data_IF_265449789389
#
_entry.id   IF_265449789389
#
_cell.length_a   1.000
_cell.length_b   1.000
_cell.length_c   1.000
_cell.angle_alpha   90.00
_cell.angle_beta   90.00
_cell.angle_gamma   90.00
#
_symmetry.space_group_name_H-M   'P 1'
#
loop_
_entity.id
_entity.type
_entity.pdbx_description
1 polymer ?
#
# COMPACT_ATOMS: atom_id res chain seq x y z
N UNK A 1 15.92 -2.02 -10.19
CA UNK A 1 14.36 -1.90 -10.18
C UNK A 1 14.39 -1.46 -8.33
N UNK A 2 13.47 -0.71 -7.98
CA UNK A 2 14.00 -0.34 -6.62
C UNK A 2 12.22 -0.81 -6.21
N UNK A 3 12.28 -1.83 -5.48
CA UNK A 3 10.70 -2.13 -4.88
C UNK A 3 10.57 -1.15 -3.79
N UNK A 4 10.55 -0.90 -3.27
CA UNK A 4 10.87 0.13 -2.23
C UNK A 4 10.01 1.70 -2.47
N UNK A 5 10.95 2.15 -3.47
CA UNK A 5 10.66 3.59 -4.58
C UNK A 5 9.29 3.17 -5.19
N UNK A 6 9.37 2.23 -5.94
CA UNK A 6 8.22 2.24 -6.31
C UNK A 6 6.87 1.70 -5.85
N UNK A 7 6.82 1.12 -4.67
CA UNK A 7 5.99 0.97 -3.86
C UNK A 7 5.56 2.27 -3.22
N UNK A 8 6.59 3.27 -2.57
CA UNK A 8 5.71 4.46 -2.35
C UNK A 8 5.38 5.46 -3.49
N UNK A 9 6.32 5.20 -4.83
CA UNK A 9 5.39 6.03 -6.01
C UNK A 9 4.14 5.97 -5.80
N UNK A 10 3.49 4.32 -6.12
CA UNK A 10 2.29 3.82 -6.10
C UNK A 10 1.28 4.62 -5.26
N UNK A 11 1.69 4.84 -4.17
CA UNK A 11 0.83 5.50 -3.17
C UNK A 11 0.59 7.04 -2.92
N UNK A 12 1.75 7.59 -3.71
CA UNK A 12 1.69 8.65 -4.24
C UNK A 12 1.03 8.82 -5.29
N UNK A 13 1.15 8.17 -6.13
CA UNK A 13 -0.05 8.67 -7.75
C UNK A 13 -1.78 8.48 -7.03
N UNK A 14 -1.95 7.29 -6.26
CA UNK A 14 -2.90 7.41 -5.73
C UNK A 14 -3.97 8.69 -4.91
N UNK A 15 -2.86 9.35 -4.18
CA UNK A 15 -3.20 10.38 -3.41
C UNK A 15 -3.35 11.68 -4.53
N UNK A 16 -2.25 11.73 -6.33
CA UNK A 16 -2.27 12.45 -6.77
C UNK A 16 -3.68 12.11 -7.40
N UNK A 17 -3.96 11.33 -7.65
CA UNK A 17 -5.19 10.52 -8.57
C UNK A 17 -6.57 10.75 -7.78
N UNK A 18 -6.64 11.49 -6.64
CA UNK A 18 -7.22 10.92 -5.82
C UNK A 18 -8.20 9.85 -5.39
N UNK A 19 -7.95 8.46 -5.54
CA UNK A 19 -8.27 7.03 -5.06
C UNK A 19 -8.64 7.17 -3.69
N UNK A 20 -9.54 6.67 -3.80
CA UNK A 20 -9.97 5.96 -2.15
C UNK A 20 -8.99 4.91 -1.76
N UNK A 21 -8.56 3.81 -2.49
CA UNK A 21 -7.42 2.58 -2.56
C UNK A 21 -6.52 2.55 -3.41
N UNK A 22 -5.43 2.19 -2.90
CA UNK A 22 -4.96 1.82 -3.90
C UNK A 22 -4.77 0.04 -3.64
N UNK A 23 -4.40 -1.02 -4.56
CA UNK A 23 -3.81 -2.44 -4.43
C UNK A 23 -2.51 -2.67 -4.94
N UNK A 24 -1.62 -3.37 -4.30
CA UNK A 24 -0.49 -3.82 -4.26
C UNK A 24 -0.20 -4.95 -3.91
N UNK A 25 0.35 -6.03 -4.81
CA UNK A 25 0.78 -7.42 -4.24
C UNK A 25 1.36 -7.19 -2.92
N UNK A 26 1.18 -8.36 -2.48
CA UNK A 26 2.08 -8.69 -0.86
C UNK A 26 2.96 -9.14 -0.84
N UNK A 27 4.27 -8.43 0.27
CA UNK A 27 5.47 -8.43 0.78
C UNK A 27 5.62 -8.38 2.08
N UNK A 28 6.42 -9.31 2.37
CA UNK A 28 6.61 -9.02 4.01
C UNK A 28 7.38 -7.45 3.89
N UNK A 29 8.25 -7.25 3.53
CA UNK A 29 8.43 -5.61 2.90
C UNK A 29 7.69 -4.51 3.36
N UNK A 30 6.19 -5.05 2.05
CA UNK A 30 5.08 -3.80 1.87
C UNK A 30 4.27 -3.88 3.26
N UNK A 31 4.09 -4.90 3.31
CA UNK A 31 3.35 -4.90 4.72
C UNK A 31 4.14 -3.84 6.13
N UNK A 32 5.24 -4.05 6.15
CA UNK A 32 5.94 -3.60 7.28
C UNK A 32 5.74 -2.15 6.89
N UNK A 33 6.52 -1.73 5.97
CA UNK A 33 6.09 -0.14 5.60
C UNK A 33 4.97 0.24 5.54
N UNK A 34 3.91 -0.23 5.17
CA UNK A 34 2.22 -0.06 5.44
C UNK A 34 1.35 0.34 6.66
N UNK A 35 2.33 -0.69 7.51
CA UNK A 35 2.11 -0.35 9.20
C UNK A 35 2.76 1.08 9.85
N UNK A 36 3.95 0.85 9.23
CA UNK A 36 4.63 2.43 9.77
C UNK A 36 3.90 3.64 9.22
N UNK A 37 3.54 3.57 8.10
CA UNK A 37 2.96 4.67 7.34
C UNK A 37 1.05 5.33 7.90
N UNK A 38 0.45 3.97 8.56
CA UNK A 38 -0.96 3.92 8.89
C UNK A 38 -0.46 4.65 10.72
N UNK A 39 0.59 4.04 11.27
CA UNK A 39 0.97 4.31 12.66
C UNK A 39 1.11 6.10 12.46
N UNK A 40 2.51 6.06 11.51
CA UNK A 40 2.40 8.35 11.33
C UNK A 40 1.06 8.57 11.12
N UNK A 41 0.13 8.26 10.70
CA UNK A 41 -1.11 8.52 10.08
C UNK A 41 -1.15 8.80 8.47
N UNK A 42 0.07 8.69 7.81
CA UNK A 42 -0.07 8.89 6.17
C UNK A 42 -1.00 8.20 5.31
N UNK A 43 -1.14 7.07 6.15
CA UNK A 43 -2.61 6.33 5.27
C UNK A 43 -4.13 5.94 6.04
N UNK A 44 -5.44 5.60 5.99
CA UNK A 44 -6.55 5.59 6.76
C UNK A 44 -6.07 4.89 7.25
N UNK A 45 -5.93 3.29 6.49
CA UNK A 45 -6.25 1.86 7.15
C UNK A 45 -5.24 0.90 5.96
N UNK A 46 -5.23 -0.02 6.03
CA UNK A 46 -5.10 -1.42 5.14
C UNK A 46 -5.84 -2.62 5.38
N UNK A 47 -5.53 -3.46 4.49
CA UNK A 47 -6.22 -5.26 5.05
C UNK A 47 -5.51 -6.00 3.84
N UNK A 48 -4.64 -7.16 4.34
CA UNK A 48 -4.42 -8.11 3.81
C UNK A 48 -5.64 -8.86 2.88
N UNK A 49 -5.92 -8.91 1.56
CA UNK A 49 -6.41 -10.19 0.79
C UNK A 49 -6.01 -11.32 0.37
N UNK A 50 -6.27 -12.29 0.36
CA UNK A 50 -6.20 -13.17 0.07
C UNK A 50 -6.15 -13.65 -1.78
N UNK A 51 -5.51 -13.77 -2.07
CA UNK A 51 -5.62 -14.06 -3.64
C UNK A 51 -4.63 -14.85 -4.52
N UNK A 52 -4.54 -15.45 -5.57
CA UNK A 52 -3.92 -15.97 -6.12
C UNK A 52 -3.03 -15.48 -7.49
N UNK A 53 -1.93 -15.61 -8.03
CA UNK A 53 -0.95 -16.05 -7.16
C UNK A 53 -0.17 -15.62 -5.96
N UNK A 54 -0.30 -14.65 -5.35
CA UNK A 54 -0.09 -13.49 -4.33
C UNK A 54 -1.31 -12.72 -3.94
N UNK A 55 -1.15 -12.90 -2.45
CA UNK A 55 -2.33 -11.78 -1.63
C UNK A 55 -2.10 -10.59 -2.20
N UNK A 56 -2.68 -9.75 -2.00
CA UNK A 56 -2.37 -8.19 -1.93
C UNK A 56 -2.69 -7.24 -0.45
N UNK A 57 -2.29 -6.23 -0.61
CA UNK A 57 -2.42 -5.62 0.66
C UNK A 57 -3.32 -4.52 -0.53
N UNK A 58 -4.24 -4.22 0.07
CA UNK A 58 -5.61 -2.98 -0.06
C UNK A 58 -5.26 -1.77 1.05
N UNK A 59 -4.76 -0.73 0.39
CA UNK A 59 -4.65 0.35 0.88
C UNK A 59 -5.41 1.21 0.93
N UNK A 60 -6.21 2.15 2.53
CA UNK A 60 -7.30 2.76 2.42
C UNK A 60 -6.71 4.51 2.44
N UNK A 61 -6.85 5.47 1.11
CA UNK A 61 -5.85 6.62 1.36
C UNK A 61 -7.09 7.96 2.20
N UNK A 62 -6.90 8.80 2.61
CA UNK A 62 -7.51 9.73 3.06
C UNK A 62 -7.80 10.89 1.91
#
# INVERSE_FOLDING_TARGET
MDTIADFLTIIRNGYLAKKDTVTVDFSNAREQITIILKKEAFIEDFQIQEAKPVNKIVIKLR
#
